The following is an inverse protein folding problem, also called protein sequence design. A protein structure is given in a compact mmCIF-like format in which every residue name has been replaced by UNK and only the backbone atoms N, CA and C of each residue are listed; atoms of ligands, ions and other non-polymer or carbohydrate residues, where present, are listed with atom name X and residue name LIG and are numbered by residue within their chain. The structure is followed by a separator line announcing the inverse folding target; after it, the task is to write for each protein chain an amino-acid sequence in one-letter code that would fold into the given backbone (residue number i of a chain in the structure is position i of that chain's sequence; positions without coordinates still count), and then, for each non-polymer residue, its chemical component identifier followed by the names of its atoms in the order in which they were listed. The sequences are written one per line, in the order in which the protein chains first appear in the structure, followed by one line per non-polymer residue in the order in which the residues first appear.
data_IF_202664830941
#
_entry.id   IF_202664830941
#
_cell.length_a   1.000
_cell.length_b   1.000
_cell.length_c   1.000
_cell.angle_alpha   90.00
_cell.angle_beta   90.00
_cell.angle_gamma   90.00
#
_symmetry.space_group_name_H-M   'P 1'
#
loop_
_entity.id
_entity.type
_entity.pdbx_description
1 polymer ?
#
# COMPACT_ATOMS: atom_id res chain seq x y z
N UNK A 1 11.65 -15.23 -0.34
CA UNK A 1 10.85 -15.94 -1.73
C UNK A 1 10.72 -14.50 -2.61
N UNK A 2 11.43 -14.24 -3.27
CA UNK A 2 11.35 -13.07 -4.08
C UNK A 2 10.33 -13.16 -5.23
N UNK A 3 9.62 -11.78 -4.66
CA UNK A 3 8.73 -11.37 -5.86
C UNK A 3 8.89 -10.97 -6.73
N UNK A 4 8.68 -11.42 -8.04
CA UNK A 4 8.89 -10.66 -9.45
C UNK A 4 8.52 -9.68 -9.73
N UNK A 5 9.08 -8.24 -10.20
CA UNK A 5 8.41 -7.02 -10.75
C UNK A 5 7.17 -7.07 -11.22
N UNK A 6 7.04 -7.96 -12.64
CA UNK A 6 5.53 -8.80 -13.24
C UNK A 6 4.93 -9.16 -12.10
N UNK A 7 5.29 -9.92 -11.07
CA UNK A 7 3.99 -10.62 -10.23
C UNK A 7 3.57 -9.58 -9.12
N UNK A 8 4.49 -8.58 -8.90
CA UNK A 8 4.21 -6.98 -8.41
C UNK A 8 3.36 -6.73 -9.29
N UNK A 9 3.65 -6.06 -9.48
CA UNK A 9 2.88 -5.45 -11.30
C UNK A 9 1.23 -6.30 -11.01
N UNK A 10 1.30 -6.99 -11.58
CA UNK A 10 -0.25 -7.52 -11.26
C UNK A 10 -0.71 -8.18 -10.66
N UNK A 11 -0.25 -7.88 -9.39
CA UNK A 11 -0.84 -7.81 -7.86
C UNK A 11 -1.41 -6.82 -7.44
N UNK A 12 -0.81 -5.61 -7.70
CA UNK A 12 -1.11 -4.32 -8.24
C UNK A 12 -2.59 -3.61 -8.80
N UNK A 13 -2.78 -3.99 -10.25
CA UNK A 13 -3.34 -4.24 -11.15
C UNK A 13 -4.38 -4.67 -10.35
N UNK A 14 -4.35 -6.26 -10.04
CA UNK A 14 -5.43 -7.04 -9.52
C UNK A 14 -6.51 -5.94 -8.27
N UNK A 15 -5.59 -5.56 -7.50
CA UNK A 15 -6.35 -5.02 -6.03
C UNK A 15 -7.23 -3.57 -7.30
N UNK A 16 -6.48 -3.05 -7.56
CA UNK A 16 -7.06 -1.57 -8.51
C UNK A 16 -7.80 -1.79 -9.35
N UNK A 17 -8.15 -3.02 -10.50
CA UNK A 17 -9.18 -2.96 -11.00
C UNK A 17 -10.24 -4.03 -10.22
N UNK A 18 -10.26 -4.75 -9.35
CA UNK A 18 -11.24 -4.91 -8.39
C UNK A 18 -11.44 -4.70 -7.38
N UNK A 19 -11.09 -3.26 -6.62
CA UNK A 19 -11.25 -2.54 -5.88
C UNK A 19 -11.47 -3.03 -4.58
N UNK A 20 -10.58 -4.39 -4.45
CA UNK A 20 -10.60 -5.09 -3.44
C UNK A 20 -9.49 -4.72 -1.78
N UNK A 21 -9.58 -5.35 -1.04
CA UNK A 21 -8.50 -5.08 0.06
C UNK A 21 -7.60 -6.20 0.05
N UNK A 22 -6.57 -5.50 -0.01
CA UNK A 22 -5.19 -6.27 0.14
C UNK A 22 -5.03 -7.21 0.67
N UNK A 23 -5.95 -7.55 2.06
CA UNK A 23 -6.26 -9.14 2.56
C UNK A 23 -6.73 -10.05 1.80
N UNK A 24 -7.86 -9.68 0.89
CA UNK A 24 -8.21 -10.46 -0.56
C UNK A 24 -7.70 -11.09 -1.38
N UNK A 25 -6.34 -10.56 -1.30
CA UNK A 25 -5.04 -10.95 -2.53
C UNK A 25 -4.98 -12.07 -2.79
N UNK A 26 -5.45 -13.23 -3.69
CA UNK A 26 -4.73 -14.15 -4.27
C UNK A 26 -3.53 -14.98 -3.67
N UNK A 27 -3.29 -16.11 -3.35
CA UNK A 27 -2.07 -16.06 -2.55
C UNK A 27 -1.12 -16.59 -4.28
N UNK A 28 -1.73 -16.46 -5.14
CA UNK A 28 -0.69 -16.67 -6.03
C UNK A 28 -0.03 -15.51 -6.28
N UNK A 29 -0.21 -14.47 -5.90
CA UNK A 29 0.39 -13.23 -6.59
C UNK A 29 1.64 -13.30 -5.17
N UNK A 30 1.49 -14.25 -4.01
CA UNK A 30 2.37 -13.69 -2.83
C UNK A 30 1.71 -13.72 -1.95
N UNK A 31 2.83 -13.27 -0.63
CA UNK A 31 1.95 -12.29 0.82
C UNK A 31 1.78 -11.14 0.46
N UNK A 32 0.27 -10.70 0.63
CA UNK A 32 -0.20 -9.31 0.49
C UNK A 32 1.04 -8.85 0.85
N UNK A 33 1.22 -8.73 2.59
CA UNK A 33 2.24 -7.79 2.84
C UNK A 33 3.68 -7.20 2.55
N UNK A 34 3.85 -8.29 2.09
CA UNK A 34 5.11 -8.17 1.22
C UNK A 34 4.65 -7.44 -0.04
N UNK A 35 3.52 -7.41 -1.19
CA UNK A 35 3.47 -6.70 -2.16
C UNK A 35 2.90 -5.20 -1.63
N UNK A 36 2.04 -5.35 -0.69
CA UNK A 36 1.40 -3.83 -0.08
C UNK A 36 3.03 -2.57 0.39
N UNK A 37 3.83 -3.92 1.00
CA UNK A 37 5.57 -2.78 1.28
C UNK A 37 5.72 -2.24 0.56
N UNK A 38 5.92 -3.58 -0.81
CA UNK A 38 7.09 -2.95 -1.56
C UNK A 38 6.02 -2.20 -2.78
N UNK A 39 5.01 -1.75 -2.76
CA UNK A 39 3.79 -1.05 -3.67
C UNK A 39 4.19 0.56 -3.06
N UNK A 40 3.75 0.47 -1.52
CA UNK A 40 3.98 1.81 -0.95
C UNK A 40 5.33 2.33 -0.80
N UNK A 41 6.26 1.49 -1.17
CA UNK A 41 7.83 1.80 -1.46
C UNK A 41 7.84 2.91 -2.43
N UNK A 42 7.27 1.92 -3.81
CA UNK A 42 7.49 2.22 -5.34
C UNK A 42 6.14 3.83 -5.20
N UNK A 43 4.69 3.87 -4.32
CA UNK A 43 4.37 5.23 -4.52
C UNK A 43 4.92 6.43 -3.86
N UNK A 44 5.86 6.27 -2.55
CA UNK A 44 6.29 7.03 -2.00
C UNK A 44 7.80 7.64 -2.84
N UNK A 45 8.26 6.92 -3.91
CA UNK A 45 8.97 6.92 -4.78
C UNK A 45 8.71 7.40 -6.21
N UNK A 46 7.31 8.18 -6.14
CA UNK A 46 6.57 8.07 -7.73
C UNK A 46 6.86 7.15 -8.97
N UNK A 47 7.22 5.92 -8.34
CA UNK A 47 7.75 4.95 -9.63
C UNK A 47 6.30 4.06 -9.75
N UNK A 48 5.46 4.18 -9.05
CA UNK A 48 3.71 3.79 -9.55
C UNK A 48 3.43 4.72 -10.34
N UNK A 49 3.57 5.74 -10.30
CA UNK A 49 2.79 6.94 -11.25
C UNK A 49 3.30 6.83 -12.52
N UNK A 50 4.88 7.22 -12.61
CA UNK A 50 5.38 6.97 -13.88
C UNK A 50 5.05 5.13 -14.86
N UNK A 51 5.01 4.31 -13.97
CA UNK A 51 4.69 3.01 -14.61
C UNK A 51 3.33 3.26 -14.89
N UNK A 52 2.22 3.73 -14.41
CA UNK A 52 1.00 3.79 -14.75
C UNK A 52 0.79 4.76 -16.06
N UNK A 53 1.27 5.70 -16.19
CA UNK A 53 1.41 6.75 -17.03
C UNK A 53 1.35 5.81 -18.17
N UNK A 54 2.93 5.04 -18.00
CA UNK A 54 3.63 4.27 -19.42
C UNK A 54 2.82 2.96 -19.61
N UNK A 55 2.03 2.74 -18.58
CA UNK A 55 0.95 1.63 -19.38
C UNK A 55 -0.09 2.01 -20.13
N UNK A 56 -1.04 3.26 -19.26
CA UNK A 56 -2.04 3.67 -19.96
C UNK A 56 -1.22 4.53 -21.45
N UNK A 57 -0.50 4.87 -21.46
CA UNK A 57 0.14 5.16 -22.97
C UNK A 57 0.39 4.07 -23.76
N UNK A 58 0.95 2.72 -23.89
CA UNK A 58 1.16 2.15 -24.27
C UNK A 58 -0.70 1.29 -24.55
N UNK A 59 -1.57 1.69 -23.98
CA UNK A 59 -2.75 0.88 -24.23
C UNK A 59 -3.03 -0.21 -23.48
N UNK A 60 -2.07 -0.86 -22.67
CA UNK A 60 -2.22 -1.96 -22.22
C UNK A 60 -3.02 -2.06 -20.72
N UNK A 61 -3.75 -0.86 -19.94
CA UNK A 61 -4.42 -0.68 -18.99
C UNK A 61 -5.50 0.49 -19.91
N UNK A 62 -6.92 -0.31 -19.28
CA UNK A 62 -7.78 0.85 -19.36
C UNK A 62 -8.49 1.40 -17.67
N UNK A 63 -7.44 1.39 -16.74
CA UNK A 63 -8.18 1.59 -15.13
C UNK A 63 -7.54 3.28 -15.26
N UNK A 64 -8.14 3.94 -15.73
CA UNK A 64 -8.00 5.11 -14.79
C UNK A 64 -7.20 5.00 -13.21
N UNK A 65 -6.41 5.18 -12.89
CA UNK A 65 -5.58 5.01 -11.64
C UNK A 65 -5.97 6.69 -10.33
N UNK A 66 -6.94 6.18 -10.29
CA UNK A 66 -7.68 7.93 -9.39
C UNK A 66 -7.15 7.62 -7.57
N UNK A 67 -6.82 6.50 -7.51
CA UNK A 67 -6.53 5.91 -6.24
C UNK A 67 -5.13 6.86 -5.27
N UNK A 68 -5.66 8.31 -5.37
CA UNK A 68 -5.18 8.82 -4.27
C UNK A 68 -6.40 8.57 -2.94
N UNK A 69 -5.56 7.49 -1.61
CA UNK A 69 -6.33 6.95 -0.81
C UNK A 69 -7.48 7.72 -0.04
N UNK A 70 -8.16 6.96 0.20
CA UNK A 70 -9.69 6.57 1.41
C UNK A 70 -9.77 5.81 1.50
N UNK A 71 -9.33 4.74 2.72
CA UNK A 71 -10.34 5.13 4.17
C UNK A 71 -9.33 5.05 5.31
N UNK A 72 -8.62 6.37 5.58
CA UNK A 72 -8.29 6.57 6.76
C UNK A 72 -9.45 6.77 7.80
N UNK A 73 -10.16 5.86 8.32
CA UNK A 73 -10.80 6.38 9.69
C UNK A 73 -10.07 6.59 11.07
N UNK A 74 -9.55 8.23 10.69
CA UNK A 74 -9.56 8.80 12.44
C UNK A 74 -10.65 8.88 12.83
N UNK A 75 -10.94 8.25 14.16
CA UNK A 75 -11.69 7.96 14.96
C UNK A 75 -11.09 9.22 16.61
N UNK A 76 -11.69 9.92 16.62
CA UNK A 76 -11.41 10.74 17.58
C UNK A 76 -11.63 9.98 19.11
N UNK A 77 -10.76 9.45 19.43
CA UNK A 77 -10.69 9.09 20.71
C UNK A 77 -11.24 9.67 22.13
N UNK A 78 -11.79 9.55 23.39
CA UNK A 78 -11.89 10.44 24.40
C UNK A 78 -10.70 10.73 24.86
N UNK A 79 -10.43 12.00 25.40
CA UNK A 79 -9.42 12.35 26.46
C UNK A 79 -8.64 11.08 27.22
N UNK A 80 -9.35 10.51 27.93
CA UNK A 80 -9.52 9.12 28.59
C UNK A 80 -8.83 8.07 28.01
N UNK A 81 -9.37 8.31 26.64
CA UNK A 81 -8.44 7.06 26.16
C UNK A 81 -6.64 7.76 25.48
N UNK A 82 -6.20 8.40 25.82
CA UNK A 82 -4.97 8.56 25.96
C UNK A 82 -3.95 7.91 26.64
N UNK A 83 -4.00 6.85 26.18
CA UNK A 83 -2.59 5.67 27.23
C UNK A 83 -1.47 6.28 28.13
N UNK A 84 -1.00 5.50 28.70
CA UNK A 84 0.02 6.19 29.88
C UNK A 84 1.10 6.58 29.47
N UNK A 85 1.66 7.56 29.72
CA UNK A 85 3.11 8.09 29.52
C UNK A 85 4.26 7.14 29.26
N UNK A 86 4.86 6.73 28.25
CA UNK A 86 6.09 6.38 28.13
C UNK A 86 6.88 6.33 29.27
N UNK A 87 7.21 5.33 29.81
CA UNK A 87 8.73 5.64 31.17
C UNK A 87 9.82 5.88 30.07
N UNK A 88 10.51 6.75 30.40
CA UNK A 88 12.12 7.56 30.33
C UNK A 88 12.62 6.12 31.61
N UNK A 89 13.67 5.67 30.88
CA UNK A 89 14.11 5.16 31.81
C UNK A 89 15.59 6.25 31.72
N UNK A 90 15.87 6.36 32.86
CA UNK A 90 16.86 7.85 33.42
C UNK A 90 18.26 7.02 33.43
N UNK A 91 18.72 6.81 32.29
CA UNK A 91 20.06 6.94 31.81
C UNK A 91 20.80 7.94 30.80
N UNK A 92 21.05 8.61 31.15
CA UNK A 92 21.50 9.53 30.34
C UNK A 92 22.31 11.04 31.14
N UNK A 93 23.28 10.82 31.97
CA UNK A 93 24.45 11.63 32.75
C UNK A 93 25.52 11.17 32.01
#
# INVERSE_FOLDING_TARGET
MRISNLTMINAVLFVVENGCKWRALPPRFGKWHTVYTRMRRWADASALDRLFDALQEHHMIRVSVDCLGLDSTSVKVHPDGTGAPKKRTASDW
#
